data_IF_702872659085
#
_entry.id   IF_702872659085
#
_cell.length_a   1.000
_cell.length_b   1.000
_cell.length_c   1.000
_cell.angle_alpha   90.00
_cell.angle_beta   90.00
_cell.angle_gamma   90.00
#
_symmetry.space_group_name_H-M   'P 1'
#
loop_
_entity.id
_entity.type
_entity.pdbx_description
1 polymer ?
#
# COMPACT_ATOMS: atom_id res chain seq x y z
N UNK A 1 -2.99 15.52 -0.34
CA UNK A 1 -2.63 14.83 -2.11
C UNK A 1 -4.09 13.80 -2.39
N UNK A 2 -3.90 12.47 -2.21
CA UNK A 2 -4.64 10.94 -2.84
C UNK A 2 -6.31 12.01 -2.30
N UNK A 3 -6.16 12.72 -1.28
CA UNK A 3 -7.66 12.69 -1.83
C UNK A 3 -8.46 13.79 -2.31
N UNK A 4 -7.38 14.43 -2.43
CA UNK A 4 -6.92 15.82 -3.83
C UNK A 4 -7.48 15.14 -5.37
N UNK A 5 -7.07 13.76 -5.24
CA UNK A 5 -6.96 13.29 -6.68
C UNK A 5 -8.25 12.54 -7.05
N UNK A 6 -8.93 12.93 -5.75
CA UNK A 6 -10.32 12.16 -5.91
C UNK A 6 -10.61 10.70 -5.40
N UNK A 7 -9.42 9.96 -4.48
CA UNK A 7 -9.75 8.95 -3.90
C UNK A 7 -11.00 9.01 -2.75
N UNK A 8 -11.64 8.14 -3.01
CA UNK A 8 -12.52 7.94 -1.53
C UNK A 8 -12.72 6.47 -1.10
N UNK A 9 -13.46 6.57 0.31
CA UNK A 9 -13.77 5.22 0.98
C UNK A 9 -14.18 4.09 -0.05
N UNK A 10 -13.20 2.85 0.25
CA UNK A 10 -13.83 1.73 -0.54
C UNK A 10 -13.51 1.84 -2.31
N UNK A 11 -12.39 2.70 -2.49
CA UNK A 11 -12.02 2.90 -3.94
C UNK A 11 -10.82 1.97 -3.85
N UNK A 12 -10.06 1.59 -4.90
CA UNK A 12 -8.71 0.84 -4.79
C UNK A 12 -7.84 1.84 -5.53
N UNK A 13 -6.40 2.03 -4.98
CA UNK A 13 -5.43 2.76 -5.50
C UNK A 13 -4.26 1.38 -5.07
N UNK A 14 -3.88 1.39 -6.79
CA UNK A 14 -2.69 0.57 -7.08
C UNK A 14 -1.25 1.32 -6.47
N UNK A 15 -0.26 0.67 -6.15
CA UNK A 15 0.90 1.22 -5.92
C UNK A 15 1.98 -0.04 -6.15
N UNK A 16 3.05 0.67 -7.46
CA UNK A 16 4.03 -0.12 -7.98
C UNK A 16 4.99 1.03 -7.49
N UNK A 17 5.68 0.54 -7.20
CA UNK A 17 7.35 0.88 -6.57
C UNK A 17 8.24 0.33 -6.09
N UNK A 18 9.48 0.92 -6.17
CA UNK A 18 10.56 -0.16 -5.21
C UNK A 18 10.80 0.58 -3.83
N UNK A 19 11.52 -0.45 -3.02
CA UNK A 19 11.56 0.34 -1.91
C UNK A 19 12.07 1.85 -1.41
N UNK A 20 11.09 2.25 -0.79
CA UNK A 20 11.50 3.92 -0.51
C UNK A 20 10.87 4.31 0.69
N UNK A 21 10.96 5.66 0.85
CA UNK A 21 10.11 6.11 2.14
C UNK A 21 8.48 6.38 1.86
N UNK A 22 8.44 6.75 0.62
CA UNK A 22 6.69 7.24 0.45
C UNK A 22 6.13 6.21 0.04
N UNK A 23 6.87 5.28 -0.17
CA UNK A 23 5.78 3.76 -0.43
C UNK A 23 5.27 3.60 0.88
N UNK A 24 5.54 3.87 1.95
CA UNK A 24 4.99 3.58 3.28
C UNK A 24 4.15 5.03 3.27
N UNK A 25 4.31 5.93 3.26
CA UNK A 25 3.24 7.39 3.30
C UNK A 25 2.20 6.89 2.19
N UNK A 26 2.63 6.77 0.55
CA UNK A 26 1.27 6.59 0.14
C UNK A 26 0.12 4.96 0.61
N UNK A 27 0.77 4.09 1.23
CA UNK A 27 0.30 3.01 1.55
C UNK A 27 -0.69 3.36 2.53
N UNK A 28 -0.12 4.19 3.86
CA UNK A 28 -0.92 4.65 5.19
C UNK A 28 -1.98 5.79 4.73
N UNK A 29 -1.89 6.66 3.25
CA UNK A 29 -2.37 7.85 3.44
C UNK A 29 -3.60 7.00 3.02
N UNK A 30 -3.61 6.15 1.83
CA UNK A 30 -4.65 5.68 1.00
C UNK A 30 -5.22 4.81 1.95
N UNK A 31 -4.92 3.95 2.98
CA UNK A 31 -5.69 2.95 4.02
C UNK A 31 -6.25 4.10 5.04
N UNK A 32 -5.74 5.18 5.32
CA UNK A 32 -6.62 6.11 6.26
C UNK A 32 -7.48 6.94 5.12
N UNK A 33 -7.71 6.88 4.26
CA UNK A 33 -9.24 7.34 3.97
C UNK A 33 -10.01 6.10 3.49
N UNK A 34 -9.93 4.78 4.21
CA UNK A 34 -10.82 4.02 4.06
C UNK A 34 -11.05 3.26 2.68
N UNK A 35 -9.57 3.82 1.91
CA UNK A 35 -9.55 2.86 0.43
C UNK A 35 -8.57 1.72 0.70
N UNK A 36 -9.04 1.06 -0.63
CA UNK A 36 -7.87 -0.20 -0.25
C UNK A 36 -6.79 -0.20 -1.27
N UNK A 37 -5.33 -0.34 -1.03
CA UNK A 37 -4.37 -0.27 -1.20
C UNK A 37 -3.89 -1.55 -2.07
N UNK A 38 -3.58 -1.82 -3.20
CA UNK A 38 -2.64 -2.73 -3.96
C UNK A 38 -1.64 -2.79 -4.60
N UNK A 39 -0.55 -3.21 -3.13
CA UNK A 39 1.39 -3.28 -3.79
C UNK A 39 1.12 -4.15 -5.23
N UNK A 40 1.75 -3.59 -5.84
CA UNK A 40 2.12 -4.13 -7.05
C UNK A 40 3.24 -4.61 -7.34
N UNK A 41 3.62 -5.53 -7.86
CA UNK A 41 5.21 -6.57 -7.52
C UNK A 41 5.69 -5.20 -9.17
N UNK A 42 6.92 -4.37 -8.26
CA UNK A 42 7.89 -3.78 -9.45
C UNK A 42 8.71 -4.30 -10.63
N UNK A 43 8.70 -6.09 -10.39
CA UNK A 43 9.27 -6.35 -11.18
C UNK A 43 8.18 -7.10 -12.79
N UNK A 44 6.78 -6.66 -12.44
CA UNK A 44 5.83 -6.83 -13.91
C UNK A 44 6.11 -5.70 -14.92
N UNK A 45 5.71 -6.06 -16.26
CA UNK A 45 5.34 -5.39 -17.10
C UNK A 45 4.29 -4.67 -17.26
N UNK A 46 4.06 -3.72 -18.07
CA UNK A 46 2.81 -2.98 -18.39
C UNK A 46 1.26 -3.66 -18.83
N UNK A 47 1.65 -4.64 -19.64
CA UNK A 47 0.36 -5.94 -19.27
C UNK A 47 0.05 -6.49 -18.18
N UNK A 48 0.66 -6.57 -17.60
CA UNK A 48 0.76 -7.85 -16.25
C UNK A 48 0.47 -6.89 -15.12
N UNK A 49 0.84 -5.30 -15.02
CA UNK A 49 0.14 -4.87 -14.24
C UNK A 49 -1.46 -4.19 -14.70
N UNK A 50 -1.71 -4.18 -16.02
CA UNK A 50 -2.86 -3.54 -16.26
C UNK A 50 -3.82 -4.38 -15.91
N UNK A 51 -3.43 -5.86 -16.28
CA UNK A 51 -4.47 -6.97 -15.65
C UNK A 51 -4.65 -6.62 -14.43
N UNK A 52 -3.75 -6.78 -13.15
CA UNK A 52 -3.93 -6.33 -11.84
C UNK A 52 -4.97 -5.09 -11.75
N UNK A 53 -4.96 -4.29 -12.63
CA UNK A 53 -5.80 -2.78 -12.46
C UNK A 53 -6.92 -3.12 -12.67
N UNK A 54 -7.60 -3.73 -13.15
CA UNK A 54 -8.56 -4.01 -14.13
C UNK A 54 -9.25 -5.18 -13.12
N UNK A 55 -8.97 -6.51 -12.92
CA UNK A 55 -9.54 -7.29 -12.23
C UNK A 55 -9.38 -6.53 -10.57
N UNK A 56 -8.54 -5.72 -10.18
CA UNK A 56 -8.95 -5.10 -8.93
C UNK A 56 -9.77 -4.11 -8.94
N UNK A 57 -10.04 -3.72 -10.24
CA UNK A 57 -11.27 -2.35 -10.04
C UNK A 57 -10.41 -1.35 -9.98
N UNK A 58 -8.98 -1.13 -9.84
CA UNK A 58 -8.40 0.23 -8.99
C UNK A 58 -8.65 1.38 -9.94
N UNK A 59 -8.78 2.75 -9.06
CA UNK A 59 -9.48 3.81 -10.18
C UNK A 59 -8.00 4.89 -10.24
N UNK A 60 -6.91 4.26 -9.45
CA UNK A 60 -5.59 5.35 -9.59
C UNK A 60 -4.45 4.21 -9.07
N UNK A 61 -3.21 4.51 -10.46
CA UNK A 61 -2.18 3.76 -10.25
C UNK A 61 -0.74 4.93 -9.71
N UNK A 62 -0.13 4.67 -8.12
CA UNK A 62 0.98 5.59 -7.87
C UNK A 62 2.19 4.93 -8.72
N UNK A 63 3.26 4.99 -9.14
CA UNK A 63 4.21 4.42 -9.69
C UNK A 63 5.44 5.56 -9.36
N UNK A 64 6.96 4.78 -9.32
CA UNK A 64 7.53 5.05 -9.71
C UNK A 64 8.82 5.61 -11.14
N UNK A 65 7.40 4.86 -11.74
CA UNK A 65 8.31 4.47 -13.21
C UNK A 65 7.09 4.67 -14.11
N UNK A 66 7.25 5.56 -15.26
CA UNK A 66 6.21 5.64 -16.60
C UNK A 66 5.61 4.17 -16.79
N UNK A 67 4.47 4.46 -16.84
CA UNK A 67 3.50 3.06 -17.97
C UNK A 67 2.36 2.99 -18.56
N UNK A 68 2.54 2.71 -19.66
CA UNK A 68 0.62 2.26 -20.82
C UNK A 68 -0.01 2.10 -19.69
N UNK A 69 -0.91 2.01 -18.92
CA UNK A 69 -1.67 1.35 -18.56
C UNK A 69 -3.50 1.97 -18.73
N UNK A 70 -4.19 1.70 -18.35
CA UNK A 70 -5.51 1.71 -18.44
C UNK A 70 -6.09 2.98 -17.39
N UNK A 71 -5.68 2.96 -16.54
CA UNK A 71 -6.18 4.00 -15.51
C UNK A 71 -5.30 5.10 -14.95
N UNK A 72 -5.76 6.53 -14.69
CA UNK A 72 -4.75 7.14 -14.40
C UNK A 72 -4.00 6.83 -13.72
N UNK A 73 -2.66 7.71 -14.05
CA UNK A 73 -1.62 7.30 -13.19
C UNK A 73 -0.93 8.29 -12.52
N UNK A 74 -0.15 8.35 -11.29
CA UNK A 74 0.74 9.58 -10.71
C UNK A 74 2.43 9.11 -10.45
N UNK A 75 3.34 9.91 -10.60
CA UNK A 75 4.35 9.39 -10.55
C UNK A 75 4.68 9.93 -8.12
N UNK A 76 5.55 8.83 -8.03
CA UNK A 76 5.33 8.94 -6.48
C UNK A 76 6.19 10.28 -6.54
N UNK A 77 6.68 10.87 -6.92
CA UNK A 77 7.39 12.07 -6.73
C UNK A 77 6.60 13.43 -6.60
N UNK A 78 5.36 13.55 -8.10
CA UNK A 78 4.51 14.36 -8.23
C UNK A 78 3.59 14.35 -7.48
N UNK A 79 3.61 13.09 -6.22
CA UNK A 79 2.72 12.49 -5.02
C UNK A 79 2.95 13.30 -3.71
N UNK A 80 4.27 12.88 -4.00
CA UNK A 80 5.25 13.53 -2.26
C UNK A 80 5.33 15.43 -2.48
N UNK A 81 5.26 15.66 -3.37
CA UNK A 81 4.96 17.15 -4.34
C UNK A 81 3.78 17.92 -4.15
N UNK A 82 2.98 17.43 -4.70
CA UNK A 82 1.63 17.82 -3.79
C UNK A 82 1.64 17.62 -2.31
N UNK A 83 2.20 16.64 -1.84
CA UNK A 83 1.67 16.58 -0.42
C UNK A 83 2.10 17.39 1.05
N UNK A 84 3.16 18.45 -0.10
CA UNK A 84 3.83 19.79 0.64
C UNK A 84 2.86 20.79 0.39
N UNK A 85 2.11 20.70 -0.57
CA UNK A 85 1.20 21.70 -0.58
C UNK A 85 -0.39 21.76 0.24
N UNK A 86 -0.40 23.30 0.63
CA UNK A 86 -1.76 23.18 1.76
C UNK A 86 -3.27 22.77 1.19
N UNK A 87 -3.40 21.94 1.27
CA UNK A 87 -4.87 21.08 1.43
C UNK A 87 -5.77 22.13 1.55
N UNK A 88 -6.68 22.60 0.34
CA UNK A 88 -7.86 23.41 0.22
C UNK A 88 -9.05 23.47 1.20
N UNK A 89 -9.26 22.19 1.26
CA UNK A 89 -10.45 21.49 2.31
C UNK A 89 -9.41 20.58 3.07
N UNK A 90 -9.97 20.13 4.34
CA UNK A 90 -9.78 19.21 5.07
C UNK A 90 -10.37 17.73 4.73
N UNK A 91 -9.55 16.48 4.40
CA UNK A 91 -10.17 15.45 3.77
C UNK A 91 -11.38 15.01 5.03
N UNK A 92 -12.39 14.11 4.09
CA UNK A 92 -13.51 13.58 4.52
C UNK A 92 -13.15 12.32 5.09
N UNK A 93 -12.63 12.01 6.23
CA UNK A 93 -12.12 10.89 6.74
C UNK A 93 -13.30 10.18 7.08
N UNK A 94 -13.39 8.75 6.71
CA UNK A 94 -14.60 7.76 7.24
C UNK A 94 -14.67 7.89 8.84
N UNK A 95 -16.11 8.35 9.20
CA UNK A 95 -16.08 8.01 10.07
C UNK A 95 -16.38 6.72 11.32
N UNK A 96 -16.19 5.72 10.79
CA UNK A 96 -16.06 4.12 10.79
C UNK A 96 -15.32 3.38 10.31
N UNK A 97 -14.14 3.36 9.91
CA UNK A 97 -13.44 2.07 9.80
C UNK A 97 -13.57 1.12 10.63
N UNK A 98 -13.98 0.03 10.40
CA UNK A 98 -14.00 -1.42 11.49
C UNK A 98 -12.45 -1.90 11.41
N UNK A 99 -11.94 -2.80 12.49
CA UNK A 99 -11.33 -3.97 11.89
C UNK A 99 -11.64 -5.01 10.92
N UNK A 100 -12.69 -4.92 10.58
CA UNK A 100 -13.25 -6.13 9.52
C UNK A 100 -13.29 -5.63 8.24
N UNK A 101 -12.99 -4.19 7.92
CA UNK A 101 -12.71 -3.91 6.53
C UNK A 101 -11.59 -4.00 6.01
N UNK A 102 -11.85 -4.50 4.19
CA UNK A 102 -10.68 -4.88 3.42
C UNK A 102 -10.05 -3.51 3.25
N UNK A 103 -9.05 -3.52 3.87
CA UNK A 103 -7.57 -2.42 3.63
C UNK A 103 -6.86 -3.14 2.19
N UNK A 104 -6.23 -4.10 2.32
CA UNK A 104 -5.52 -4.47 1.07
C UNK A 104 -5.78 -5.60 0.55
N UNK A 105 -5.58 -5.76 -0.88
CA UNK A 105 -5.43 -6.70 -2.35
C UNK A 105 -4.28 -6.79 -2.42
N UNK A 106 -3.68 -8.25 -1.96
CA UNK A 106 -2.11 -8.61 -2.02
C UNK A 106 -2.58 -9.95 -3.64
N UNK A 107 -2.09 -9.49 -4.81
CA UNK A 107 -1.71 -10.82 -5.98
C UNK A 107 -0.99 -11.09 -5.88
N UNK A 108 -1.59 -12.90 -5.70
CA UNK A 108 -0.84 -13.98 -5.63
C UNK A 108 -0.72 -14.63 -7.23
N UNK A 109 0.48 -15.62 -7.31
CA UNK A 109 0.45 -16.29 -8.46
C UNK A 109 -0.41 -17.45 -8.66
N UNK A 110 -1.48 -17.12 -9.17
CA UNK A 110 -2.51 -18.00 -8.88
C UNK A 110 -2.27 -19.31 -9.16
N UNK A 111 -2.26 -20.86 -8.40
CA UNK A 111 -2.52 -21.93 -9.46
C UNK A 111 -2.80 -22.42 -10.68
N UNK A 112 -3.76 -21.31 -11.06
CA UNK A 112 -4.54 -21.47 -12.37
C UNK A 112 -4.25 -20.58 -13.42
N UNK A 113 -3.11 -20.03 -13.65
CA UNK A 113 -2.26 -19.50 -14.35
C UNK A 113 -2.64 -17.67 -14.03
N UNK A 114 -3.89 -17.43 -14.02
CA UNK A 114 -3.87 -15.56 -13.54
C UNK A 114 -3.89 -15.42 -12.04
N UNK A 115 -3.00 -14.49 -11.80
CA UNK A 115 -3.10 -13.98 -10.92
C UNK A 115 -4.01 -13.59 -9.67
N UNK A 116 -4.36 -13.80 -8.42
CA UNK A 116 -5.71 -13.71 -7.83
C UNK A 116 -4.89 -12.76 -6.66
N UNK A 117 -5.71 -11.36 -6.28
CA UNK A 117 -6.16 -10.81 -5.41
C UNK A 117 -6.70 -11.32 -3.80
N UNK A 118 -5.68 -11.75 -3.06
CA UNK A 118 -6.32 -12.06 -1.48
C UNK A 118 -7.01 -10.79 -0.87
N UNK A 119 -7.91 -10.72 -0.64
CA UNK A 119 -8.72 -9.53 0.62
C UNK A 119 -8.00 -9.54 1.78
N UNK A 120 -7.26 -8.20 2.20
CA UNK A 120 -7.48 -8.28 3.76
C UNK A 120 -7.58 -7.21 4.32
N UNK A 121 -7.87 -7.53 5.44
CA UNK A 121 -8.67 -6.40 6.87
C UNK A 121 -8.15 -5.82 7.26
N UNK A 122 -8.45 -4.96 8.08
CA UNK A 122 -7.53 -4.14 9.11
C UNK A 122 -6.83 -5.33 10.16
N UNK A 123 -8.27 -5.96 10.75
CA UNK A 123 -7.82 -7.47 11.35
C UNK A 123 -6.69 -8.22 11.10
N UNK A 124 -6.69 -8.68 10.23
CA UNK A 124 -5.66 -9.20 9.45
C UNK A 124 -4.24 -9.19 9.26
N UNK A 125 -3.84 -7.70 9.27
CA UNK A 125 -2.69 -6.89 9.57
C UNK A 125 -1.97 -6.73 10.56
N UNK A 126 -3.07 -6.42 11.57
CA UNK A 126 -2.66 -5.94 12.50
C UNK A 126 -2.32 -7.32 13.57
N UNK A 127 -3.50 -7.95 13.18
CA UNK A 127 -3.31 -9.34 14.30
C UNK A 127 -1.83 -10.63 13.43
N UNK A 128 -1.56 -10.62 12.61
CA UNK A 128 -0.38 -10.88 11.77
C UNK A 128 1.06 -10.08 12.54
N UNK A 129 0.85 -8.84 12.50
CA UNK A 129 2.23 -8.07 13.27
C UNK A 129 2.17 -8.12 14.54
N UNK A 130 1.11 -8.28 15.54
CA UNK A 130 0.94 -8.61 16.66
C UNK A 130 1.63 -10.08 16.95
N UNK A 131 1.37 -11.06 16.31
CA UNK A 131 1.91 -12.58 16.45
C UNK A 131 3.43 -12.15 16.01
N UNK A 132 4.24 -11.66 15.00
CA UNK A 132 4.97 -11.96 14.61
C UNK A 132 5.96 -11.04 15.83
N UNK A 133 5.69 -9.59 16.02
CA UNK A 133 6.39 -9.05 17.28
C UNK A 133 6.19 -9.60 18.92
N UNK A 134 5.65 -10.60 19.05
CA UNK A 134 5.46 -11.23 20.00
C UNK A 134 6.41 -12.35 20.26
N UNK A 135 7.25 -12.65 18.91
CA UNK A 135 8.08 -13.63 18.83
C UNK A 135 9.90 -12.97 18.68
N UNK A 136 9.26 -11.89 17.64
CA UNK A 136 10.72 -11.12 17.22
C UNK A 136 10.55 -9.74 17.51
N UNK A 137 11.10 -9.65 19.33
CA UNK A 137 10.76 -8.60 20.15
C UNK A 137 11.91 -7.17 18.97
N UNK A 138 10.99 -6.34 18.05
CA UNK A 138 11.87 -4.86 18.25
C UNK A 138 11.34 -3.81 19.06
N UNK A 139 12.46 -3.11 19.17
CA UNK A 139 12.87 -2.00 20.21
C UNK A 139 12.19 -0.66 19.53
N UNK A 140 12.02 0.21 20.10
CA UNK A 140 12.29 1.79 19.25
C UNK A 140 13.70 2.41 18.87
N UNK A 141 14.74 1.90 19.89
CA UNK A 141 16.32 2.05 19.14
C UNK A 141 16.52 1.21 18.01
N UNK A 142 15.88 0.10 17.62
CA UNK A 142 16.22 -0.71 16.60
C UNK A 142 16.17 -0.07 15.25
N UNK A 143 17.46 -0.27 14.07
CA UNK A 143 16.89 -0.26 12.96
C UNK A 143 17.24 -1.58 12.08
N UNK A 144 15.83 -1.54 11.25
CA UNK A 144 15.55 -2.84 10.96
C UNK A 144 16.03 -2.68 9.43
N UNK A 145 16.57 -2.75 8.50
CA UNK A 145 17.21 -3.04 7.47
C UNK A 145 16.54 -3.53 6.52
N UNK A 146 15.74 -3.00 5.65
CA UNK A 146 14.61 -3.21 4.46
C UNK A 146 15.56 -3.71 3.02
N UNK A 147 15.60 -5.16 2.79
CA UNK A 147 16.39 -5.79 2.31
C UNK A 147 15.04 -6.64 1.16
N UNK A 148 14.04 -6.33 1.97
CA UNK A 148 12.50 -7.40 0.96
C UNK A 148 11.77 -6.41 0.74
N UNK A 149 11.48 -6.67 -0.61
CA UNK A 149 10.21 -5.61 -1.35
C UNK A 149 9.02 -5.53 0.10
N UNK A 150 9.16 -4.46 -0.43
CA UNK A 150 7.64 -3.37 0.15
C UNK A 150 6.60 -4.12 -0.01
N UNK A 151 6.61 -4.61 -1.65
CA UNK A 151 5.04 -4.73 -2.00
C UNK A 151 4.88 -5.93 -1.61
N UNK A 152 5.56 -6.75 -1.40
CA UNK A 152 5.86 -8.55 -0.90
C UNK A 152 4.97 -8.29 0.52
N UNK A 153 4.01 -9.50 0.99
CA UNK A 153 3.37 -9.73 1.96
C UNK A 153 4.23 -9.89 3.26
N UNK A 154 5.73 -10.92 3.02
CA UNK A 154 6.50 -10.53 4.54
C UNK A 154 6.94 -9.45 4.52
N UNK A 155 7.85 -8.52 3.27
CA UNK A 155 8.58 -7.54 3.52
C UNK A 155 7.20 -6.27 3.65
N UNK A 156 6.18 -5.91 3.88
CA UNK A 156 5.21 -5.29 4.21
C UNK A 156 4.89 -5.59 5.68
N UNK A 157 4.66 -6.49 6.11
CA UNK A 157 4.00 -7.16 7.07
C UNK A 157 5.72 -7.16 8.46
N UNK A 158 6.52 -7.66 7.79
CA UNK A 158 7.76 -8.06 9.27
C UNK A 158 8.17 -6.89 9.13
N UNK A 159 8.80 -5.80 7.91
CA UNK A 159 9.80 -4.88 7.96
C UNK A 159 8.94 -3.95 8.13
N UNK A 160 7.79 -3.57 7.19
CA UNK A 160 6.97 -2.24 7.28
C UNK A 160 5.97 -2.24 8.17
N UNK A 161 5.40 -2.65 8.41
CA UNK A 161 4.43 -2.91 9.92
C UNK A 161 4.78 -3.67 10.74
N UNK A 162 5.98 -4.33 11.09
CA UNK A 162 6.47 -4.49 12.22
C UNK A 162 7.19 -3.91 12.79
N UNK A 163 7.50 -2.80 11.90
CA UNK A 163 8.64 -1.36 12.37
C UNK A 163 7.74 -0.20 13.36
N UNK A 164 7.14 0.16 12.03
CA UNK A 164 5.44 1.09 12.99
C UNK A 164 5.50 0.59 14.06
N UNK A 165 4.66 -0.91 14.74
CA UNK A 165 3.89 -1.07 15.45
C UNK A 165 4.95 -1.01 16.59
N UNK A 166 6.06 -1.38 16.39
CA UNK A 166 7.71 -1.20 17.56
C UNK A 166 7.97 0.32 17.82
N UNK A 167 7.77 0.85 16.76
CA UNK A 167 8.09 2.62 16.74
C UNK A 167 9.71 2.82 16.21
N UNK A 168 10.35 1.42 15.82
CA UNK A 168 11.53 1.56 15.02
C UNK A 168 11.61 1.91 13.87
N UNK A 169 13.29 2.24 13.62
CA UNK A 169 13.77 2.96 12.26
C UNK A 169 13.57 2.16 10.96
N UNK A 170 13.01 2.04 9.72
CA UNK A 170 13.31 1.14 9.20
C UNK A 170 14.17 2.34 8.04
N UNK A 171 15.80 1.65 7.50
CA UNK A 171 17.03 1.82 6.95
C UNK A 171 16.93 0.28 5.71
#
# INVERSE_FOLDING_TARGET
AIYALGVREGERVSLYSANRAEFVYAFMAVVSLGAIIVPVNNSLVDREVDYILKDSGSTLLITDTPMDVSVPSISIEELDEKSREPLPEAPDFPKAITEDDVCALIYTSGTTGSPKGAMLTHKNLVRNVEQFTARIIFKPEDKVLCVLPMFHCYGMTTIVHGSLYAHSTIV
#
